data_IF_405529601195
#
_entry.id   IF_405529601195
#
_cell.length_a   1.000
_cell.length_b   1.000
_cell.length_c   1.000
_cell.angle_alpha   90.00
_cell.angle_beta   90.00
_cell.angle_gamma   90.00
#
_symmetry.space_group_name_H-M   'P 1'
#
loop_
_entity.id
_entity.type
_entity.pdbx_description
1 polymer ?
#
# COMPACT_ATOMS: atom_id res chain seq x y z
N UNK A 1 -10.61 -0.73 -25.29
CA UNK A 1 -9.71 0.11 -25.82
C UNK A 1 -8.22 0.22 -24.75
N UNK A 2 -7.04 -0.37 -25.30
CA UNK A 2 -6.41 -0.41 -24.66
C UNK A 2 -5.81 0.58 -23.97
N UNK A 3 -6.05 0.33 -22.52
CA UNK A 3 -5.71 1.56 -21.38
C UNK A 3 -4.12 1.51 -21.29
N UNK A 4 -3.67 2.60 -22.37
CA UNK A 4 -2.51 2.80 -21.67
C UNK A 4 -1.94 3.53 -20.65
N UNK A 5 -0.55 2.99 -19.64
CA UNK A 5 -0.41 3.12 -18.24
C UNK A 5 -0.09 5.22 -19.03
N UNK A 6 -0.38 5.53 -17.72
CA UNK A 6 -0.70 7.09 -17.82
C UNK A 6 1.06 7.71 -17.56
N UNK A 7 1.07 8.59 -18.37
CA UNK A 7 2.66 9.12 -18.28
C UNK A 7 3.90 9.57 -17.02
N UNK A 8 2.46 9.64 -15.64
CA UNK A 8 2.89 9.78 -14.62
C UNK A 8 3.69 8.41 -14.32
N UNK A 9 3.13 6.85 -14.42
CA UNK A 9 3.10 6.08 -13.99
C UNK A 9 4.53 5.54 -14.76
N UNK A 10 4.05 5.49 -15.82
CA UNK A 10 5.59 5.16 -17.23
C UNK A 10 6.96 5.91 -16.90
N UNK A 11 6.91 7.13 -16.20
CA UNK A 11 7.94 7.83 -15.40
C UNK A 11 8.44 7.17 -14.14
N UNK A 12 7.77 6.44 -13.86
CA UNK A 12 8.18 5.88 -12.85
C UNK A 12 8.48 3.96 -12.51
N UNK A 13 8.25 3.55 -14.51
CA UNK A 13 7.68 1.88 -14.65
C UNK A 13 9.18 1.49 -13.81
N UNK A 14 9.90 1.66 -14.35
CA UNK A 14 11.17 1.48 -14.09
C UNK A 14 11.85 0.98 -12.69
N UNK A 15 11.38 1.95 -11.56
CA UNK A 15 11.48 1.54 -10.25
C UNK A 15 10.19 0.66 -9.91
N UNK A 16 9.28 1.14 -10.50
CA UNK A 16 7.96 -0.19 -9.99
C UNK A 16 8.38 -1.42 -10.01
N UNK A 17 8.50 -1.69 -11.62
CA UNK A 17 9.22 -2.87 -11.96
C UNK A 17 10.45 -3.78 -11.43
N UNK A 18 11.80 -2.86 -10.73
CA UNK A 18 12.69 -3.48 -10.29
C UNK A 18 12.06 -3.60 -8.61
N UNK A 19 11.27 -2.87 -7.65
CA UNK A 19 10.46 -3.28 -7.02
C UNK A 19 10.42 -4.27 -6.74
N UNK A 20 9.09 -4.98 -7.57
CA UNK A 20 8.41 -6.01 -8.18
C UNK A 20 9.63 -6.88 -7.97
N UNK A 21 10.67 -6.81 -9.00
CA UNK A 21 11.30 -8.14 -9.12
C UNK A 21 11.92 -8.57 -7.81
N UNK A 22 12.26 -7.26 -6.98
CA UNK A 22 12.99 -7.57 -5.75
C UNK A 22 11.97 -8.32 -4.49
N UNK A 23 10.31 -7.96 -4.87
CA UNK A 23 9.55 -8.79 -3.95
C UNK A 23 9.40 -10.20 -4.31
N UNK A 24 9.43 -10.42 -6.25
CA UNK A 24 9.71 -11.57 -6.61
C UNK A 24 10.54 -12.32 -5.92
N UNK A 25 11.86 -11.82 -5.98
CA UNK A 25 12.86 -13.00 -4.93
C UNK A 25 13.09 -13.03 -4.13
N UNK A 26 12.66 -12.12 -2.58
CA UNK A 26 12.73 -12.55 -1.67
C UNK A 26 11.46 -13.49 -1.02
N UNK A 27 10.33 -13.45 -2.58
CA UNK A 27 9.02 -14.33 -1.98
C UNK A 27 9.13 -15.60 -2.36
N UNK A 28 10.38 -16.12 -3.11
CA UNK A 28 10.74 -17.64 -3.68
C UNK A 28 10.80 -18.60 -2.82
N UNK A 29 11.63 -18.52 -1.55
CA UNK A 29 11.30 -19.53 -0.50
C UNK A 29 10.14 -19.55 0.22
N UNK A 30 9.42 -18.76 0.60
CA UNK A 30 8.28 -18.51 0.75
C UNK A 30 7.12 -19.67 -0.13
N UNK A 31 7.08 -18.89 -1.11
CA UNK A 31 6.19 -19.54 -1.88
C UNK A 31 6.67 -21.23 -2.29
N UNK A 32 7.47 -21.61 -2.44
CA UNK A 32 8.19 -23.32 -2.50
C UNK A 32 7.62 -23.80 -1.04
N UNK A 33 7.88 -23.16 0.07
CA UNK A 33 7.74 -23.50 1.36
C UNK A 33 6.09 -23.80 2.25
N UNK A 34 5.31 -22.88 1.29
CA UNK A 34 3.95 -22.62 2.57
C UNK A 34 3.15 -22.86 1.33
N UNK A 35 3.43 -23.19 -0.34
CA UNK A 35 2.36 -23.53 -1.61
C UNK A 35 2.72 -24.63 -2.21
N UNK A 36 2.09 -25.12 -2.59
CA UNK A 36 2.06 -26.51 -3.71
C UNK A 36 3.08 -26.43 -5.02
N UNK A 37 3.11 -24.66 -5.14
CA UNK A 37 3.56 -24.51 -6.54
C UNK A 37 5.44 -24.69 -6.44
N UNK A 38 5.62 -25.36 -7.85
CA UNK A 38 6.74 -26.11 -8.17
C UNK A 38 7.39 -24.77 -9.19
N UNK A 39 6.88 -24.17 -10.64
CA UNK A 39 7.27 -23.48 -11.34
C UNK A 39 7.42 -21.93 -10.93
N UNK A 40 8.42 -22.33 -10.11
CA UNK A 40 8.50 -20.48 -9.24
C UNK A 40 8.97 -19.49 -10.86
N UNK A 41 9.83 -19.71 -11.68
CA UNK A 41 9.83 -19.14 -12.25
C UNK A 41 8.99 -18.01 -13.49
N UNK A 42 8.31 -19.66 -13.88
CA UNK A 42 7.11 -18.83 -14.61
C UNK A 42 5.84 -18.38 -13.70
N UNK A 43 5.56 -18.69 -13.03
CA UNK A 43 4.47 -17.77 -12.17
C UNK A 43 5.64 -15.97 -11.63
N UNK A 44 6.80 -16.15 -11.24
CA UNK A 44 7.57 -15.04 -11.32
C UNK A 44 7.05 -14.04 -12.74
N UNK A 45 7.42 -14.57 -13.79
CA UNK A 45 6.94 -14.09 -15.34
C UNK A 45 5.56 -13.51 -15.42
N UNK A 46 4.64 -14.21 -15.16
CA UNK A 46 3.09 -14.22 -15.20
C UNK A 46 2.87 -12.90 -13.94
N UNK A 47 3.43 -12.84 -12.80
CA UNK A 47 3.37 -11.79 -12.22
C UNK A 47 3.92 -10.00 -12.49
N UNK A 48 4.69 -10.34 -13.52
CA UNK A 48 5.20 -9.33 -14.11
C UNK A 48 4.28 -8.92 -15.31
N UNK A 49 3.92 -9.94 -15.87
CA UNK A 49 2.85 -9.83 -17.26
C UNK A 49 1.65 -9.22 -16.86
N UNK A 50 0.69 -9.84 -15.76
CA UNK A 50 0.00 -9.02 -15.00
C UNK A 50 -0.03 -7.86 -14.28
N UNK A 51 1.21 -7.36 -13.74
CA UNK A 51 1.58 -5.95 -13.11
C UNK A 51 1.28 -5.08 -14.18
N UNK A 52 1.94 -5.25 -15.58
CA UNK A 52 2.04 -4.40 -17.02
C UNK A 52 0.46 -3.97 -16.94
N UNK A 53 -0.32 -4.99 -17.04
CA UNK A 53 -1.91 -4.83 -16.87
C UNK A 53 -2.46 -3.94 -15.69
N UNK A 54 -1.82 -4.42 -14.36
CA UNK A 54 -2.21 -3.28 -13.26
C UNK A 54 -2.23 -2.13 -13.29
N UNK A 55 -0.96 -1.70 -14.28
CA UNK A 55 -0.07 -0.23 -14.16
C UNK A 55 -0.93 0.29 -15.26
N UNK A 56 -1.43 -0.42 -16.32
CA UNK A 56 -2.59 0.24 -17.57
C UNK A 56 -3.59 0.47 -16.64
N UNK A 57 -4.19 -0.28 -15.88
CA UNK A 57 -5.34 0.14 -14.84
C UNK A 57 -5.70 0.92 -14.14
N UNK A 58 -4.03 1.31 -13.85
CA UNK A 58 -3.90 2.67 -12.47
C UNK A 58 -4.32 3.46 -12.61
N UNK A 59 -5.40 4.16 -12.16
CA UNK A 59 -6.09 5.70 -12.38
C UNK A 59 -5.09 6.66 -11.81
N UNK A 60 -4.83 7.57 -13.23
CA UNK A 60 -4.34 9.02 -12.03
C UNK A 60 -4.62 9.55 -11.07
N UNK A 61 -4.04 10.03 -10.13
CA UNK A 61 -4.59 10.27 -8.65
C UNK A 61 -3.50 11.55 -7.97
N UNK A 62 -3.33 12.02 -9.04
CA UNK A 62 -2.81 14.02 -9.05
C UNK A 62 -1.39 13.62 -9.15
N UNK A 63 -1.10 12.10 -9.06
CA UNK A 63 0.61 12.61 -9.54
C UNK A 63 1.57 12.88 -8.12
N UNK A 64 2.05 13.82 -8.49
CA UNK A 64 3.00 15.26 -7.71
C UNK A 64 2.16 15.86 -6.75
N UNK A 65 1.02 16.21 -7.14
CA UNK A 65 -0.12 16.88 -6.57
C UNK A 65 -0.30 16.09 -5.23
N UNK A 66 -0.72 14.92 -4.86
CA UNK A 66 -1.13 14.30 -4.35
C UNK A 66 -0.63 13.39 -3.71
N UNK A 67 -0.24 13.30 -1.94
CA UNK A 67 0.80 12.15 -1.80
C UNK A 67 0.05 11.20 -1.65
N UNK A 68 -0.87 10.27 -2.36
CA UNK A 68 -1.68 9.50 -2.23
C UNK A 68 -1.05 8.73 -3.68
N UNK A 69 -0.82 9.29 -4.31
CA UNK A 69 0.42 8.13 -5.43
C UNK A 69 1.39 7.70 -4.80
N UNK A 70 2.09 8.12 -4.17
CA UNK A 70 2.53 7.10 -3.80
C UNK A 70 3.37 5.92 -3.14
N UNK A 71 1.43 5.55 -2.80
CA UNK A 71 0.95 4.67 -2.13
C UNK A 71 0.40 3.72 -2.92
N UNK A 72 0.00 4.30 -3.90
CA UNK A 72 0.00 3.81 -5.81
C UNK A 72 1.29 2.79 -5.79
N UNK A 73 1.78 3.80 -6.31
CA UNK A 73 3.48 3.60 -6.62
C UNK A 73 3.68 2.28 -5.86
N UNK A 74 3.64 2.37 -5.06
CA UNK A 74 4.32 1.29 -3.60
C UNK A 74 3.31 0.13 -3.53
N UNK A 75 2.14 0.11 -3.61
CA UNK A 75 1.54 -0.89 -3.27
C UNK A 75 0.46 -1.88 -4.20
N UNK A 76 0.47 -0.87 -5.86
CA UNK A 76 0.05 -1.73 -6.30
C UNK A 76 0.28 -2.49 -7.11
N UNK A 77 1.40 -3.36 -6.84
CA UNK A 77 2.29 -4.17 -7.69
C UNK A 77 1.31 -6.00 -6.76
N UNK A 78 1.17 -5.45 -5.68
CA UNK A 78 0.47 -6.22 -4.82
C UNK A 78 -0.88 -7.24 -5.56
N UNK A 79 -1.25 -6.48 -6.24
CA UNK A 79 -2.66 -7.00 -6.69
C UNK A 79 -2.21 -7.51 -7.54
N UNK A 80 -0.84 -7.51 -8.53
CA UNK A 80 -0.46 -8.53 -9.57
C UNK A 80 -0.62 -9.61 -8.73
N UNK A 81 0.43 -9.60 -8.11
CA UNK A 81 0.83 -11.07 -7.18
C UNK A 81 0.00 -12.25 -6.97
N UNK A 82 -1.43 -10.98 -5.77
CA UNK A 82 -2.14 -11.87 -5.65
C UNK A 82 -2.97 -12.13 -6.49
N UNK A 83 -3.88 -11.71 -7.65
CA UNK A 83 -4.43 -11.77 -8.48
C UNK A 83 -3.45 -13.68 -9.62
N UNK A 84 -2.38 -13.60 -9.89
CA UNK A 84 -1.78 -14.70 -10.37
C UNK A 84 -1.59 -15.70 -9.23
N UNK A 85 -1.39 -15.50 -7.70
CA UNK A 85 -1.50 -16.67 -6.73
C UNK A 85 -2.48 -17.08 -6.66
N UNK A 86 -3.85 -16.12 -6.76
CA UNK A 86 -5.17 -16.72 -7.08
C UNK A 86 -5.56 -17.89 -8.02
N UNK A 87 -5.24 -17.40 -9.36
CA UNK A 87 -5.26 -18.37 -10.03
C UNK A 87 -4.62 -19.68 -10.51
N UNK A 88 -3.52 -19.89 -9.40
CA UNK A 88 -2.93 -21.10 -8.98
C UNK A 88 -2.85 -21.36 -7.84
N UNK A 89 -4.35 -21.42 -7.33
CA UNK A 89 -5.21 -21.89 -6.36
C UNK A 89 -4.81 -21.20 -5.11
N UNK A 90 -4.08 -20.90 -4.77
CA UNK A 90 -3.41 -19.81 -3.14
C UNK A 90 -4.44 -19.45 -2.81
N UNK A 91 -4.65 -19.63 -1.42
CA UNK A 91 -5.67 -19.02 -0.99
C UNK A 91 -5.46 -17.80 -0.42
N UNK A 92 -6.53 -16.60 -0.19
CA UNK A 92 -6.48 -15.29 -0.27
C UNK A 92 -5.95 -15.07 1.28
N UNK A 93 -5.97 -16.02 2.32
CA UNK A 93 -5.01 -15.59 3.51
C UNK A 93 -3.35 -16.22 3.69
N UNK A 94 -3.06 -17.21 3.21
CA UNK A 94 -2.50 -17.23 2.19
C UNK A 94 -1.36 -16.68 1.56
N UNK A 95 -2.24 -16.03 0.25
CA UNK A 95 -1.42 -15.09 -0.16
C UNK A 95 -0.89 -13.68 0.82
N UNK A 96 -1.96 -13.14 2.07
CA UNK A 96 -1.98 -12.30 2.86
C UNK A 96 -0.64 -12.70 3.45
N UNK A 97 -0.31 -13.24 3.93
CA UNK A 97 0.43 -13.98 4.53
C UNK A 97 2.04 -13.88 3.99
N UNK A 98 2.27 -14.34 3.05
CA UNK A 98 3.12 -14.45 1.98
C UNK A 98 3.34 -12.53 1.66
N UNK A 99 2.52 -11.53 1.16
CA UNK A 99 2.71 -10.65 1.11
C UNK A 99 3.30 -9.91 1.95
N UNK A 100 2.74 -10.27 3.29
CA UNK A 100 2.92 -9.21 4.35
C UNK A 100 4.68 -9.68 4.60
N UNK A 101 4.98 -10.92 4.33
CA UNK A 101 6.62 -11.68 4.88
C UNK A 101 7.29 -10.67 4.19
N UNK A 102 6.67 -10.94 2.63
CA UNK A 102 7.31 -10.55 1.80
C UNK A 102 7.73 -8.91 1.76
N UNK A 103 6.85 -8.13 2.05
CA UNK A 103 6.70 -6.85 2.28
C UNK A 103 7.97 -6.26 3.20
N UNK A 104 7.48 -6.79 4.08
CA UNK A 104 8.60 -6.74 5.33
C UNK A 104 10.01 -6.79 5.15
N UNK A 105 10.28 -8.08 4.84
CA UNK A 105 11.56 -8.34 4.65
C UNK A 105 12.03 -7.05 3.32
N UNK A 106 11.00 -6.72 2.30
CA UNK A 106 12.00 -5.89 1.70
C UNK A 106 11.73 -4.25 1.86
N UNK A 107 11.44 -4.24 3.11
CA UNK A 107 11.73 -2.98 4.00
C UNK A 107 12.93 -3.29 4.74
N UNK A 108 13.16 -4.12 5.38
CA UNK A 108 14.38 -4.36 6.04
C UNK A 108 15.65 -4.52 5.67
N UNK A 109 15.60 -4.19 3.77
CA UNK A 109 16.84 -4.23 3.53
C UNK A 109 17.36 -2.60 3.39
N UNK A 110 16.37 -1.54 3.75
CA UNK A 110 16.06 -0.51 3.85
C UNK A 110 17.22 -0.34 5.27
N UNK A 111 18.46 0.50 5.39
CA UNK A 111 19.31 0.46 6.64
C UNK A 111 18.50 1.62 7.85
N UNK A 112 18.33 0.46 8.95
CA UNK A 112 17.88 0.95 10.39
C UNK A 112 17.44 2.62 10.51
N UNK A 113 18.67 3.04 10.31
CA UNK A 113 18.92 4.49 10.63
C UNK A 113 17.98 4.91 9.56
N UNK A 114 18.05 5.00 8.31
CA UNK A 114 17.22 5.37 6.98
C UNK A 114 15.85 5.49 7.44
N UNK A 115 15.08 4.56 8.07
CA UNK A 115 13.98 3.98 8.13
C UNK A 115 13.23 4.55 9.15
N UNK A 116 14.06 4.63 10.67
CA UNK A 116 13.67 5.19 11.57
C UNK A 116 13.68 7.14 11.44
N UNK A 117 14.76 7.87 10.34
CA UNK A 117 14.75 9.16 10.25
C UNK A 117 13.20 9.19 9.30
N UNK A 118 13.12 8.61 8.16
CA UNK A 118 11.56 8.54 7.59
C UNK A 118 10.36 8.15 8.45
N UNK A 119 10.60 7.66 9.24
CA UNK A 119 9.66 7.70 10.50
C UNK A 119 9.29 9.25 11.22
N UNK A 120 10.12 9.78 12.16
CA UNK A 120 10.35 10.53 12.29
C UNK A 120 9.88 11.63 11.85
N UNK A 121 10.47 11.89 10.25
CA UNK A 121 9.65 12.71 9.49
C UNK A 121 8.71 12.68 9.26
N UNK A 122 8.00 11.85 8.92
CA UNK A 122 6.01 11.33 8.91
C UNK A 122 5.53 12.01 10.31
N UNK A 123 6.29 11.65 11.33
CA UNK A 123 5.73 12.10 12.98
C UNK A 123 5.58 13.69 13.02
N UNK A 124 6.80 14.37 12.28
CA UNK A 124 6.99 15.88 12.42
C UNK A 124 6.31 16.47 12.55
N UNK A 125 6.04 17.98 12.99
CA UNK A 125 5.27 18.89 13.04
C UNK A 125 4.90 19.82 11.39
N UNK A 126 6.33 19.59 10.51
CA UNK A 126 5.96 19.84 9.24
C UNK A 126 5.49 19.26 8.45
N UNK A 127 5.50 18.06 8.88
CA UNK A 127 4.89 17.10 7.96
C UNK A 127 3.30 17.11 8.43
N UNK A 128 2.88 17.36 9.38
CA UNK A 128 1.50 17.18 9.89
C UNK A 128 0.67 18.80 9.19
N UNK A 129 1.88 19.68 9.05
CA UNK A 129 0.81 20.56 8.27
C UNK A 129 0.78 20.49 7.02
N UNK A 130 1.81 20.00 6.41
CA UNK A 130 1.72 19.31 5.15
C UNK A 130 0.24 18.10 4.72
N UNK A 131 0.40 17.72 5.49
CA UNK A 131 -0.89 16.53 5.95
C UNK A 131 -2.43 17.39 5.86
N UNK A 132 -2.63 18.66 6.77
CA UNK A 132 -3.99 19.01 6.88
C UNK A 132 -3.93 19.81 5.84
N UNK A 133 -3.15 20.41 4.98
CA UNK A 133 -3.38 21.27 3.36
C UNK A 133 -3.76 19.72 2.39
N UNK A 134 -2.97 18.83 2.60
CA UNK A 134 -3.41 17.85 1.84
C UNK A 134 -4.79 17.07 2.36
N UNK A 135 -5.14 16.47 3.68
CA UNK A 135 -6.76 16.70 3.59
C UNK A 135 -7.55 17.36 3.21
N UNK A 136 -7.59 18.98 3.04
CA UNK A 136 -8.35 20.08 3.03
C UNK A 136 -8.33 19.87 1.33
N UNK A 137 -7.64 19.36 0.77
CA UNK A 137 -7.50 19.82 -0.81
C UNK A 137 -8.08 18.24 -1.06
N UNK A 138 -8.26 17.05 -0.95
CA UNK A 138 -8.78 16.20 -0.67
C UNK A 138 -9.96 15.74 -1.12
N UNK A 139 -10.33 16.66 -0.24
CA UNK A 139 -12.20 16.86 -0.22
C UNK A 139 -12.50 18.07 -1.66
N UNK A 140 -11.90 18.48 -2.32
CA UNK A 140 -12.09 18.91 -3.76
C UNK A 140 -12.35 18.07 -4.56
N UNK A 141 -11.75 16.83 -4.43
CA UNK A 141 -11.84 15.29 -5.00
C UNK A 141 -11.90 16.05 -7.21
N UNK A 142 -10.47 16.73 -6.87
CA UNK A 142 -9.99 17.32 -8.21
C UNK A 142 -9.68 15.52 -9.15
N UNK A 143 -9.44 14.31 -8.20
CA UNK A 143 -8.65 13.34 -8.91
C UNK A 143 -9.70 12.68 -8.34
N UNK A 144 -11.12 12.19 -8.99
CA UNK A 144 -12.19 11.45 -8.89
C UNK A 144 -11.89 9.55 -8.11
N UNK A 145 -10.80 9.54 -8.55
CA UNK A 145 -10.24 7.81 -7.68
C UNK A 145 -9.31 7.84 -6.79
N UNK A 146 -8.61 9.38 -6.90
CA UNK A 146 -7.83 9.64 -5.48
C UNK A 146 -8.95 8.90 -3.68
N UNK A 147 -7.86 9.62 -3.18
CA UNK A 147 -8.17 9.17 -1.61
C UNK A 147 -9.01 10.65 -0.88
N UNK A 148 -10.11 10.77 -0.28
CA UNK A 148 -10.55 11.75 0.42
C UNK A 148 -10.50 11.14 2.06
N UNK A 149 -9.77 12.30 2.87
CA UNK A 149 -9.53 11.97 4.76
C UNK A 149 -9.28 13.25 4.95
N UNK A 150 -9.55 13.06 6.67
CA UNK A 150 -9.80 13.98 7.56
C UNK A 150 -8.32 13.71 8.19
N UNK A 151 -7.74 15.04 8.43
CA UNK A 151 -6.60 15.11 9.75
C UNK A 151 -7.32 15.37 10.60
N UNK A 152 -6.91 14.35 11.88
CA UNK A 152 -7.76 14.22 13.01
C UNK A 152 -6.22 14.43 14.17
N UNK A 153 -6.51 15.66 14.75
CA UNK A 153 -5.88 15.95 16.21
C UNK A 153 -6.39 15.10 17.72
N UNK A 154 -5.11 14.84 18.26
CA UNK A 154 -5.66 13.94 19.21
C UNK A 154 -6.45 14.90 20.14
N UNK A 155 -7.31 14.07 20.85
CA UNK A 155 -8.43 14.29 21.86
C UNK A 155 -7.57 14.68 23.26
N UNK A 156 -8.26 15.59 24.16
CA UNK A 156 -8.10 15.24 25.23
C UNK A 156 -7.61 13.78 25.98
N UNK A 157 -6.81 13.84 26.47
CA UNK A 157 -6.39 12.04 27.12
C UNK A 157 -6.16 11.09 26.03
N UNK A 158 -6.30 11.19 24.71
CA UNK A 158 -5.81 10.59 23.62
C UNK A 158 -4.46 10.63 23.30
N UNK A 159 -3.42 9.28 23.90
CA UNK A 159 -2.56 9.11 23.31
C UNK A 159 -1.76 8.39 21.95
N UNK A 160 -1.51 9.57 21.06
CA UNK A 160 -1.16 9.48 19.93
C UNK A 160 -1.20 10.80 19.28
N UNK A 161 0.26 11.25 18.09
CA UNK A 161 0.68 12.24 17.82
C UNK A 161 -0.09 12.98 16.38
N UNK A 162 -0.83 12.19 15.59
CA UNK A 162 -1.95 12.47 14.64
C UNK A 162 -2.65 11.45 14.33
N UNK A 163 -3.74 11.39 13.63
CA UNK A 163 -4.62 10.00 13.04
C UNK A 163 -5.25 10.82 11.92
N UNK A 164 -5.33 9.95 11.03
CA UNK A 164 -5.98 10.32 9.52
C UNK A 164 -7.39 9.30 9.63
N UNK A 165 -8.59 10.20 8.79
CA UNK A 165 -9.89 9.21 9.11
C UNK A 165 -10.02 9.08 7.47
N UNK A 166 -9.57 8.17 6.37
CA UNK A 166 -10.11 8.20 5.13
C UNK A 166 -11.39 7.44 5.24
N UNK A 167 -12.00 8.77 4.67
CA UNK A 167 -13.37 8.28 4.03
C UNK A 167 -13.92 8.08 2.50
N UNK A 168 -12.67 8.13 1.62
CA UNK A 168 -12.55 7.49 0.11
C UNK A 168 -11.68 6.97 0.04
N UNK A 169 -11.41 5.80 -0.50
CA UNK A 169 -9.80 5.11 -0.72
C UNK A 169 -10.05 4.64 -2.37
N UNK A 170 -8.77 5.44 -2.81
CA UNK A 170 -8.47 5.24 -4.75
C UNK A 170 -8.00 2.88 -4.75
N UNK A 171 -7.72 2.77 -3.37
CA UNK A 171 -7.66 1.21 -3.91
C UNK A 171 -8.99 0.27 -3.71
N UNK A 172 -9.78 1.00 -3.19
CA UNK A 172 -11.46 0.22 -2.95
C UNK A 172 -11.64 0.97 -4.42
N UNK A 173 -11.71 2.13 -4.99
CA UNK A 173 -12.45 2.42 -5.96
C UNK A 173 -11.46 1.79 -7.28
N UNK A 174 -10.46 1.25 -7.13
CA UNK A 174 -9.73 0.02 -8.23
C UNK A 174 -10.20 -0.85 -7.84
N UNK A 175 -10.64 -1.71 -6.69
CA UNK A 175 -10.80 -2.86 -6.36
C UNK A 175 -11.99 -2.96 -6.78
N UNK A 176 -13.03 -2.19 -6.51
CA UNK A 176 -14.57 -2.59 -7.07
C UNK A 176 -14.86 -2.20 -8.12
N UNK A 177 -13.63 -1.28 -9.34
CA UNK A 177 -13.90 -1.65 -11.08
C UNK A 177 -13.12 -2.93 -11.34
N UNK A 178 -12.06 -3.18 -10.97
CA UNK A 178 -11.64 -4.41 -11.37
C UNK A 178 -11.75 -6.00 -10.53
N UNK A 179 -12.30 -6.18 -9.76
CA UNK A 179 -13.02 -7.12 -9.31
C UNK A 179 -12.02 -7.84 -7.95
N UNK A 180 -10.96 -7.19 -7.71
CA UNK A 180 -10.19 -7.00 -6.46
C UNK A 180 -10.36 -7.35 -4.79
N UNK A 181 -11.74 -7.19 -4.57
CA UNK A 181 -12.41 -6.60 -3.67
C UNK A 181 -11.89 -7.63 -2.77
N UNK A 182 -12.04 -9.06 -2.80
CA UNK A 182 -11.37 -10.21 -2.01
C UNK A 182 -9.78 -10.01 -1.31
N UNK A 183 -8.99 -9.54 -2.56
CA UNK A 183 -7.64 -9.25 -1.56
C UNK A 183 -7.39 -8.07 -1.34
N UNK A 184 -8.30 -6.70 -1.51
CA UNK A 184 -7.98 -5.77 -0.50
C UNK A 184 -7.42 -5.73 0.68
N UNK A 185 -8.93 -6.60 1.61
CA UNK A 185 -7.92 -6.59 2.90
C UNK A 185 -6.33 -6.96 3.25
N UNK A 186 -5.62 -7.72 2.23
CA UNK A 186 -4.38 -8.25 2.46
C UNK A 186 -3.27 -6.89 2.13
N UNK A 187 -3.88 -5.85 1.03
CA UNK A 187 -3.37 -4.89 0.90
C UNK A 187 -3.20 -3.83 1.74
N UNK A 188 -4.29 -3.48 2.60
CA UNK A 188 -4.66 -2.64 3.51
C UNK A 188 -3.82 -3.65 4.84
N UNK A 189 -3.95 -4.44 5.17
CA UNK A 189 -2.81 -5.34 6.06
C UNK A 189 -1.71 -5.08 6.42
N UNK A 190 -0.68 -4.34 5.05
CA UNK A 190 0.80 -4.26 4.77
C UNK A 190 0.76 -2.90 5.64
N UNK A 191 0.15 -2.24 5.84
CA UNK A 191 0.45 -0.66 6.33
C UNK A 191 0.90 -0.95 7.94
N UNK A 192 0.41 -1.52 8.61
CA UNK A 192 1.12 -1.77 9.79
C UNK A 192 2.13 -2.49 9.89
N UNK A 193 3.06 -3.30 8.94
CA UNK A 193 4.94 -3.32 8.71
C UNK A 193 5.61 -2.29 8.25
N UNK A 194 4.57 -1.37 7.47
CA UNK A 194 5.10 -0.49 6.37
C UNK A 194 5.35 0.47 7.81
N UNK A 195 4.86 0.87 8.89
CA UNK A 195 4.37 2.01 9.47
C UNK A 195 5.51 1.64 11.29
N UNK A 196 5.69 0.15 11.23
CA UNK A 196 7.03 -0.78 12.21
C UNK A 196 8.04 -0.31 11.24
N UNK A 197 8.31 -0.87 10.31
CA UNK A 197 9.34 -0.87 9.80
C UNK A 197 10.02 0.61 9.82
N UNK A 198 9.34 1.85 10.29
CA UNK A 198 9.74 3.29 10.72
C UNK A 198 9.73 3.54 11.83
N UNK A 199 9.52 2.65 12.50
CA UNK A 199 9.67 3.17 14.20
C UNK A 199 7.92 3.84 14.77
N UNK A 200 6.85 3.57 13.46
CA UNK A 200 5.53 4.35 14.16
C UNK A 200 4.75 3.36 13.90
N UNK A 201 3.96 3.42 15.60
CA UNK A 201 2.76 2.29 15.91
C UNK A 201 1.82 2.97 15.13
N UNK A 202 0.81 1.95 14.14
CA UNK A 202 -0.27 2.25 13.97
C UNK A 202 -1.19 1.55 14.28
N UNK A 203 -2.37 1.94 15.17
CA UNK A 203 -3.66 1.55 15.37
C UNK A 203 -4.73 1.60 14.23
N UNK A 204 -4.97 1.02 14.34
CA UNK A 204 -6.80 0.72 12.93
C UNK A 204 -7.51 0.18 13.27
N UNK A 205 -9.01 -0.03 13.88
CA UNK A 205 -9.76 -0.58 14.01
C UNK A 205 -11.06 -0.66 12.92
N UNK A 206 -10.74 0.02 12.20
CA UNK A 206 -11.97 0.42 10.78
C UNK A 206 -11.21 0.12 9.20
N UNK A 207 -11.72 -0.34 8.59
CA UNK A 207 -11.44 0.24 6.77
C UNK A 207 -12.83 -0.03 6.49
N UNK A 208 -12.57 0.87 4.98
CA UNK A 208 -13.24 1.03 4.08
C UNK A 208 -13.85 -0.44 2.91
N UNK A 209 -12.50 -1.15 3.08
CA UNK A 209 -12.74 -2.53 2.50
C UNK A 209 -13.34 -3.58 3.71
N UNK A 210 -13.26 -3.39 4.70
CA UNK A 210 -14.07 -4.04 6.01
C UNK A 210 -15.59 -3.60 5.98
N UNK A 211 -15.81 -2.71 5.22
CA UNK A 211 -17.56 -2.34 5.21
C UNK A 211 -17.44 -1.13 6.18
N UNK A 212 -16.73 -0.29 6.85
CA UNK A 212 -16.64 0.77 7.53
C UNK A 212 -16.93 1.75 7.20
N UNK A 213 -17.85 3.12 7.87
CA UNK A 213 -17.36 4.20 7.36
C UNK A 213 -16.32 5.28 6.99
N UNK A 214 -15.36 4.90 7.84
CA UNK A 214 -13.78 5.41 7.26
C UNK A 214 -12.76 4.17 7.41
N UNK A 215 -11.58 4.52 7.02
CA UNK A 215 -10.52 4.03 7.91
C UNK A 215 -9.57 4.95 8.82
N UNK A 216 -9.82 4.70 10.30
CA UNK A 216 -9.18 5.17 11.28
C UNK A 216 -7.82 5.47 11.78
N UNK A 217 -6.97 5.66 10.81
CA UNK A 217 -5.73 5.33 11.56
C UNK A 217 -5.66 6.46 12.51
N UNK A 218 -4.92 5.96 13.49
CA UNK A 218 -4.33 6.84 14.72
C UNK A 218 -2.26 6.21 14.48
N UNK A 219 -1.52 7.37 14.27
CA UNK A 219 -0.07 7.24 14.40
C UNK A 219 0.75 7.75 15.82
N UNK A 220 1.06 7.10 16.30
CA UNK A 220 2.33 7.68 17.52
C UNK A 220 3.91 6.77 17.36
N UNK A 221 4.44 7.16 17.86
CA UNK A 221 5.85 6.51 18.12
C UNK A 221 5.76 5.12 18.59
N UNK A 222 6.55 4.19 17.71
CA UNK A 222 6.86 2.86 18.23
C UNK A 222 7.90 2.96 19.70
N UNK A 223 7.69 2.90 20.67
CA UNK A 223 8.52 2.45 21.50
C UNK A 223 8.92 1.26 21.47
N UNK A 224 10.20 1.46 21.00
CA UNK A 224 10.70 0.18 21.13
C UNK A 224 11.35 0.16 22.99
N UNK A 225 10.77 -1.51 23.43
CA UNK A 225 11.36 -1.52 24.76
C UNK A 225 12.92 -1.90 24.70
#
# INVERSE_FOLDING_TARGET
MVQSIHPFYESQRGAMEDAMRHRLDLAEAMLRERTHLTAIDGIRQEVMDEFGIVLAQTPYVGGAASRMSDFFIRLIGFIAISRVLRRQGVSPSMIGEIERDVYKAQLLTIPEAERLASGRQFLSPENQVLLREQAEKSHLEEFPDDFVYDFIEPGPRQDFEFGIDYKACGFCKFADRYGDNEILPNICGLDFDAYAARGIHLERTQTLAGGAHCCNFRFSRLLLD
#
